data_IF_310013729297
#
_entry.id   IF_310013729297
#
_cell.length_a   1.000
_cell.length_b   1.000
_cell.length_c   1.000
_cell.angle_alpha   90.00
_cell.angle_beta   90.00
_cell.angle_gamma   90.00
#
_symmetry.space_group_name_H-M   'P 1'
#
loop_
_entity.id
_entity.type
_entity.pdbx_description
1 polymer ?
#
# COMPACT_ATOMS: atom_id res chain seq x y z
N UNK A 1 -20.09 2.17 23.19
CA UNK A 1 -19.39 0.92 23.50
C UNK A 1 -18.11 1.45 23.82
N UNK A 2 -17.79 1.05 25.66
CA UNK A 2 -16.53 1.69 26.14
C UNK A 2 -15.20 0.78 25.87
N UNK A 3 -14.04 1.16 25.85
CA UNK A 3 -13.37 0.18 25.75
C UNK A 3 -13.09 -0.61 26.50
N UNK A 4 -13.37 -0.18 27.78
CA UNK A 4 -13.22 -1.33 29.31
C UNK A 4 -14.20 -2.55 28.43
N UNK A 5 -15.73 -1.97 27.83
CA UNK A 5 -15.96 -3.17 27.90
C UNK A 5 -15.70 -4.41 26.44
N UNK A 6 -14.99 -3.87 25.72
CA UNK A 6 -14.41 -4.61 24.61
C UNK A 6 -13.36 -5.33 25.62
N UNK A 7 -12.53 -4.54 26.29
CA UNK A 7 -11.50 -5.34 27.06
C UNK A 7 -12.21 -6.61 27.91
N UNK A 8 -13.15 -6.41 28.79
CA UNK A 8 -13.96 -7.47 29.31
C UNK A 8 -14.05 -8.33 28.61
N UNK A 9 -14.85 -8.43 27.28
CA UNK A 9 -15.05 -9.37 26.33
C UNK A 9 -13.90 -9.94 25.72
N UNK A 10 -12.92 -9.45 25.13
CA UNK A 10 -12.07 -10.33 24.65
C UNK A 10 -11.04 -8.81 23.99
N UNK A 11 -9.78 -8.95 24.86
CA UNK A 11 -8.65 -8.68 25.13
C UNK A 11 -7.97 -8.39 23.83
N UNK A 12 -7.59 -9.81 22.77
CA UNK A 12 -7.25 -10.10 21.16
C UNK A 12 -8.16 -8.91 20.45
N UNK A 13 -8.96 -8.66 20.34
CA UNK A 13 -10.30 -7.98 19.71
C UNK A 13 -9.52 -7.04 19.46
N UNK A 14 -9.07 -6.32 20.42
CA UNK A 14 -8.49 -4.98 20.11
C UNK A 14 -7.24 -4.91 19.94
N UNK A 15 -6.50 -5.98 20.31
CA UNK A 15 -5.22 -6.56 19.83
C UNK A 15 -5.27 -6.30 17.98
N UNK A 16 -5.90 -6.93 17.55
CA UNK A 16 -6.69 -7.18 15.82
C UNK A 16 -6.93 -6.03 15.46
N UNK A 17 -7.84 -5.42 16.22
CA UNK A 17 -8.49 -3.93 15.19
C UNK A 17 -7.46 -2.65 14.96
N UNK A 18 -6.53 -2.84 16.31
CA UNK A 18 -5.42 -1.95 16.11
C UNK A 18 -4.10 -2.75 14.59
N UNK A 19 -3.73 -3.68 14.78
CA UNK A 19 -3.30 -4.37 13.51
C UNK A 19 -3.55 -3.50 12.34
N UNK A 20 -4.60 -4.48 12.26
CA UNK A 20 -5.53 -3.40 10.48
C UNK A 20 -5.22 -1.89 10.74
N UNK A 21 -5.70 -1.59 11.27
CA UNK A 21 -5.21 0.06 11.43
C UNK A 21 -4.15 0.27 11.32
N UNK A 22 -3.13 -0.11 12.02
CA UNK A 22 -1.86 0.20 12.16
C UNK A 22 -1.13 -0.32 10.61
N UNK A 23 -1.13 -1.18 10.14
CA UNK A 23 -0.84 -1.49 9.21
C UNK A 23 -1.24 -0.69 7.87
N UNK A 24 -2.84 -0.24 8.01
CA UNK A 24 -3.42 0.37 6.71
C UNK A 24 -2.26 1.78 7.03
N UNK A 25 -2.60 2.36 7.83
CA UNK A 25 -2.28 3.70 8.42
C UNK A 25 -0.77 3.71 7.78
N UNK A 26 0.14 2.90 7.80
CA UNK A 26 1.55 2.50 7.51
C UNK A 26 1.54 2.66 5.63
N UNK A 27 0.63 1.68 5.23
CA UNK A 27 0.67 1.90 4.10
C UNK A 27 -0.23 3.26 3.53
N UNK A 28 -1.47 4.13 3.78
CA UNK A 28 -1.32 5.26 3.93
C UNK A 28 -0.35 6.30 3.84
N UNK A 29 0.46 6.20 4.83
CA UNK A 29 2.06 6.93 4.60
C UNK A 29 2.90 6.33 3.38
N UNK A 30 3.02 5.66 3.34
CA UNK A 30 3.27 4.88 1.95
C UNK A 30 2.76 5.83 0.49
N UNK A 31 1.81 5.60 0.49
CA UNK A 31 0.83 6.43 -0.68
C UNK A 31 0.93 8.11 -0.56
N UNK A 32 1.19 8.35 0.59
CA UNK A 32 1.83 9.80 0.95
C UNK A 32 3.15 10.37 0.44
N UNK A 33 4.07 9.69 0.77
CA UNK A 33 5.03 9.87 0.25
C UNK A 33 5.59 9.52 -1.10
N UNK A 34 4.85 8.57 -1.77
CA UNK A 34 5.01 8.47 -3.08
C UNK A 34 4.26 9.41 -4.01
N UNK A 35 3.61 9.89 -3.73
CA UNK A 35 2.41 11.04 -4.53
C UNK A 35 3.59 11.83 -4.05
N UNK A 36 3.84 12.52 -3.00
CA UNK A 36 4.58 13.88 -2.94
C UNK A 36 5.69 13.82 -3.53
N UNK A 37 6.38 12.94 -3.43
CA UNK A 37 8.21 12.80 -4.27
C UNK A 37 7.99 12.70 -5.66
N UNK A 38 6.56 12.10 -6.28
CA UNK A 38 6.38 12.09 -8.21
C UNK A 38 5.65 13.46 -8.13
N UNK A 39 5.02 14.13 -7.32
CA UNK A 39 4.90 15.28 -7.15
C UNK A 39 5.71 16.27 -7.96
N UNK A 40 6.42 15.90 -6.73
CA UNK A 40 7.95 17.14 -6.44
C UNK A 40 9.05 16.80 -7.85
N UNK A 41 8.66 15.69 -8.09
CA UNK A 41 10.01 15.38 -8.68
C UNK A 41 9.46 14.85 -10.49
N UNK A 42 8.68 14.58 -10.56
CA UNK A 42 8.29 13.78 -11.81
C UNK A 42 6.60 14.60 -12.64
N UNK A 43 5.34 15.01 -12.03
CA UNK A 43 4.67 16.11 -12.13
C UNK A 43 5.07 17.31 -12.66
N UNK A 44 5.82 18.17 -11.63
CA UNK A 44 6.67 19.73 -11.80
C UNK A 44 7.22 19.60 -12.84
N UNK A 45 7.81 18.13 -13.32
CA UNK A 45 8.84 17.80 -14.52
C UNK A 45 7.36 17.59 -15.83
N UNK A 46 6.61 17.68 -15.39
CA UNK A 46 5.98 16.97 -16.75
C UNK A 46 6.36 15.58 -17.27
N UNK A 47 6.83 14.70 -16.03
CA UNK A 47 7.19 13.27 -16.57
C UNK A 47 5.52 12.50 -17.14
N UNK A 48 5.48 11.77 -18.20
CA UNK A 48 4.62 11.13 -18.42
C UNK A 48 4.17 9.69 -18.12
N UNK A 49 4.97 8.96 -17.47
CA UNK A 49 4.80 8.17 -16.54
C UNK A 49 4.61 7.84 -14.82
N UNK A 50 5.07 9.37 -14.24
CA UNK A 50 4.89 9.75 -13.13
C UNK A 50 3.41 9.83 -12.94
N UNK A 51 3.34 11.30 -14.08
CA UNK A 51 1.40 11.24 -14.00
C UNK A 51 0.92 10.44 -14.23
N UNK A 52 0.93 9.57 -15.25
CA UNK A 52 0.79 7.68 -15.50
C UNK A 52 0.04 7.15 -13.68
N UNK A 53 1.42 7.16 -13.46
CA UNK A 53 1.70 6.20 -11.75
C UNK A 53 0.51 6.51 -11.09
N UNK A 54 0.49 8.43 -11.09
CA UNK A 54 -0.31 8.88 -9.30
C UNK A 54 -2.09 8.91 -10.31
N UNK A 55 -1.92 8.97 -11.79
CA UNK A 55 -3.55 9.22 -12.28
C UNK A 55 -4.52 7.52 -11.99
N UNK A 56 -3.51 6.54 -13.13
CA UNK A 56 -3.67 4.95 -12.13
C UNK A 56 -4.17 4.38 -10.84
N UNK A 57 -2.57 5.06 -9.46
CA UNK A 57 -3.25 4.80 -8.07
C UNK A 57 -4.65 5.33 -8.08
N UNK A 58 -4.83 6.71 -8.03
CA UNK A 58 -6.04 7.70 -7.90
C UNK A 58 -7.19 6.90 -8.26
N UNK A 59 -7.07 6.20 -10.04
CA UNK A 59 -8.20 5.85 -10.70
C UNK A 59 -9.15 4.79 -9.66
N UNK A 60 -7.86 3.89 -8.87
CA UNK A 60 -8.00 2.32 -8.43
C UNK A 60 -8.26 3.00 -6.95
N UNK A 61 -7.49 3.96 -5.97
CA UNK A 61 -8.32 4.51 -4.89
C UNK A 61 -9.35 5.22 -4.35
N UNK A 62 -9.58 6.21 -5.27
CA UNK A 62 -10.69 6.69 -5.07
C UNK A 62 -11.93 6.08 -5.05
N UNK A 63 -12.48 5.02 -5.96
CA UNK A 63 -13.04 3.95 -5.94
C UNK A 63 -13.52 2.93 -5.06
N UNK A 64 -12.15 2.84 -4.09
CA UNK A 64 -12.00 1.81 -3.01
C UNK A 64 -12.81 2.33 -1.64
N UNK A 65 -13.11 3.34 -1.93
CA UNK A 65 -14.49 3.89 -0.97
C UNK A 65 -15.74 3.25 -1.26
N UNK A 66 -16.17 2.73 -1.93
CA UNK A 66 -17.57 2.13 -2.14
C UNK A 66 -17.54 0.98 -1.84
N UNK A 67 -16.09 0.02 -1.56
CA UNK A 67 -16.15 -1.04 -1.27
C UNK A 67 -16.96 -1.76 0.01
N UNK A 68 -16.79 -0.72 0.91
CA UNK A 68 -17.20 -1.41 2.14
C UNK A 68 -18.82 -0.71 2.18
N UNK A 69 -19.59 0.15 1.61
CA UNK A 69 -20.63 0.57 1.61
C UNK A 69 -21.81 -0.51 1.49
N UNK A 70 -21.53 -1.44 1.23
CA UNK A 70 -21.95 -2.46 1.17
C UNK A 70 -22.36 -3.12 2.55
N UNK A 71 -21.39 -3.13 3.41
CA UNK A 71 -21.70 -3.64 4.68
C UNK A 71 -22.81 -2.91 5.65
N UNK A 72 -22.65 -1.30 5.31
CA UNK A 72 -23.64 -0.70 6.15
C UNK A 72 -23.00 0.18 7.21
N UNK A 73 -21.42 0.35 6.95
CA UNK A 73 -20.39 1.28 7.81
C UNK A 73 -20.13 2.40 6.62
N UNK A 74 -20.45 3.58 7.29
CA UNK A 74 -19.96 4.74 6.47
C UNK A 74 -19.16 5.35 7.22
N UNK A 75 -18.08 5.76 6.97
CA UNK A 75 -16.91 6.65 7.74
C UNK A 75 -16.93 8.31 7.22
N UNK A 76 -17.20 9.01 8.03
CA UNK A 76 -17.59 10.22 7.52
C UNK A 76 -16.36 11.09 7.73
N UNK A 77 -15.28 10.83 8.32
CA UNK A 77 -14.08 11.46 7.73
C UNK A 77 -13.18 10.40 6.83
N UNK A 78 -13.21 9.93 6.07
CA UNK A 78 -12.90 8.91 5.18
C UNK A 78 -13.68 9.92 4.12
N UNK A 79 -14.72 9.68 4.05
CA UNK A 79 -15.71 10.42 3.25
C UNK A 79 -15.43 12.04 2.91
N UNK A 80 -15.26 12.78 3.90
CA UNK A 80 -14.61 14.39 4.12
C UNK A 80 -13.34 14.34 3.40
N UNK A 81 -12.53 13.64 3.68
CA UNK A 81 -11.13 12.83 3.30
C UNK A 81 -11.16 13.42 1.30
N UNK A 82 -11.97 12.09 1.32
CA UNK A 82 -12.12 11.98 -0.44
C UNK A 82 -12.97 13.24 -1.13
N UNK A 83 -13.95 13.71 -0.74
CA UNK A 83 -14.44 14.63 -1.31
C UNK A 83 -13.52 15.98 -1.25
N UNK A 84 -12.46 16.13 -0.34
CA UNK A 84 -11.43 17.12 -0.45
C UNK A 84 -10.24 16.85 -1.53
N UNK A 85 -9.98 16.00 -1.30
CA UNK A 85 -8.89 15.15 -2.30
C UNK A 85 -9.24 14.98 -3.84
N UNK A 86 -10.26 14.83 -3.98
CA UNK A 86 -10.72 13.95 -5.22
C UNK A 86 -10.78 15.95 -6.56
N UNK A 87 -11.14 16.81 -5.55
CA UNK A 87 -10.91 17.40 -6.65
C UNK A 87 -9.54 18.54 -6.12
N UNK A 88 -8.58 18.10 -5.54
CA UNK A 88 -7.78 18.64 -5.57
C UNK A 88 -6.42 17.79 -6.70
N UNK A 89 -6.67 16.67 -6.62
CA UNK A 89 -6.36 15.91 -7.29
C UNK A 89 -6.56 15.99 -9.27
N UNK A 90 -8.20 16.32 -9.39
CA UNK A 90 -8.63 17.12 -10.92
C UNK A 90 -7.87 17.62 -10.78
N UNK A 91 -7.58 19.39 -10.28
CA UNK A 91 -6.70 20.08 -10.29
C UNK A 91 -5.81 19.96 -10.76
N UNK A 92 -5.07 19.03 -10.27
CA UNK A 92 -3.23 18.81 -10.53
C UNK A 92 -3.29 18.33 -11.84
N UNK A 93 -4.08 17.63 -12.32
CA UNK A 93 -4.12 17.14 -13.56
C UNK A 93 -4.84 17.87 -14.73
N UNK A 94 -5.02 18.65 -14.54
CA UNK A 94 -5.60 19.33 -15.53
C UNK A 94 -4.98 20.20 -16.40
N UNK A 95 -3.47 20.66 -16.10
CA UNK A 95 -2.97 21.03 -16.96
C UNK A 95 -0.99 21.02 -16.85
N UNK A 96 -0.97 19.65 -16.39
CA UNK A 96 0.29 18.80 -16.11
C UNK A 96 0.81 19.07 -17.10
N UNK A 97 2.13 19.41 -17.77
CA UNK A 97 2.54 19.10 -19.47
C UNK A 97 2.91 17.58 -19.50
N UNK A 98 2.83 17.00 -20.43
CA UNK A 98 2.82 15.53 -20.50
C UNK A 98 4.29 15.38 -22.15
N UNK A 99 5.56 14.99 -20.96
CA UNK A 99 6.79 14.97 -21.50
C UNK A 99 7.20 13.81 -21.46
N UNK A 100 7.57 12.74 -22.66
CA UNK A 100 8.20 12.04 -22.84
C UNK A 100 9.91 12.12 -22.38
N UNK A 101 10.16 11.09 -20.95
CA UNK A 101 11.64 11.09 -20.43
C UNK A 101 12.20 11.26 -21.69
N UNK A 102 13.42 11.83 -21.58
CA UNK A 102 13.90 12.87 -22.86
C UNK A 102 16.06 12.25 -22.00
N UNK A 103 15.91 11.60 -20.82
CA UNK A 103 17.34 11.54 -20.16
C UNK A 103 18.16 10.83 -21.06
N UNK A 104 19.56 10.58 -20.69
CA UNK A 104 20.46 9.97 -21.07
C UNK A 104 20.20 8.13 -21.60
N UNK A 105 19.66 7.75 -22.61
CA UNK A 105 19.82 6.21 -22.95
C UNK A 105 20.94 5.64 -22.60
N UNK A 106 21.55 4.61 -21.88
CA UNK A 106 22.41 3.62 -22.01
C UNK A 106 22.63 2.96 -22.80
N UNK A 107 23.53 2.99 -24.10
CA UNK A 107 22.99 1.63 -25.35
C UNK A 107 24.25 0.68 -24.62
N UNK A 108 24.76 0.00 -23.70
CA UNK A 108 25.78 -0.80 -23.42
C UNK A 108 25.14 -1.21 -22.38
N UNK A 109 24.73 -2.45 -22.48
CA UNK A 109 24.50 -3.81 -21.27
C UNK A 109 25.89 -3.81 -20.12
N UNK A 110 25.97 -2.95 -19.50
CA UNK A 110 26.99 -3.09 -18.77
C UNK A 110 26.51 -3.93 -17.74
N UNK A 111 27.28 -4.44 -16.86
CA UNK A 111 27.33 -5.01 -15.64
C UNK A 111 26.68 -4.60 -14.31
N UNK A 112 26.76 -3.30 -14.60
CA UNK A 112 25.22 -2.20 -13.31
C UNK A 112 24.15 -2.40 -14.09
N UNK A 113 24.05 -2.25 -15.51
CA UNK A 113 22.88 -2.19 -15.79
C UNK A 113 21.83 -3.78 -15.79
N UNK A 114 23.07 -4.56 -15.94
CA UNK A 114 22.34 -6.33 -15.44
C UNK A 114 22.13 -6.07 -14.40
N UNK A 115 22.60 -5.92 -13.51
CA UNK A 115 22.49 -5.95 -11.71
C UNK A 115 20.89 -5.06 -11.75
N UNK A 116 21.01 -3.55 -12.22
CA UNK A 116 20.08 -2.91 -12.29
C UNK A 116 18.62 -3.52 -12.50
N UNK A 117 18.55 -4.22 -13.88
CA UNK A 117 17.35 -4.95 -14.26
C UNK A 117 16.53 -6.40 -13.55
N UNK A 118 17.92 -7.17 -12.64
CA UNK A 118 17.20 -8.04 -11.54
C UNK A 118 16.21 -6.87 -9.87
N UNK A 119 17.03 -5.73 -9.70
CA UNK A 119 16.41 -4.87 -8.94
C UNK A 119 15.20 -4.24 -9.07
N UNK A 120 15.05 -4.05 -10.35
CA UNK A 120 13.97 -3.76 -11.23
C UNK A 120 13.06 -4.98 -11.33
N UNK A 121 13.49 -5.95 -12.16
CA UNK A 121 12.25 -7.42 -11.64
C UNK A 121 11.81 -7.69 -10.05
N UNK A 122 12.72 -7.49 -9.45
CA UNK A 122 11.84 -7.24 -7.90
C UNK A 122 10.61 -6.66 -7.30
N UNK A 123 11.11 -5.30 -7.89
CA UNK A 123 9.54 -4.11 -7.48
C UNK A 123 8.93 -4.34 -8.47
N UNK A 124 9.27 -4.93 -9.71
CA UNK A 124 7.45 -5.55 -10.79
C UNK A 124 6.85 -6.89 -9.74
N UNK A 125 7.63 -7.48 -9.52
CA UNK A 125 7.15 -8.88 -9.02
C UNK A 125 6.36 -8.64 -7.46
N UNK A 126 7.14 -7.08 -6.76
CA UNK A 126 6.82 -6.90 -5.40
C UNK A 126 5.17 -6.16 -5.90
N UNK A 127 5.14 -5.01 -6.45
CA UNK A 127 4.25 -4.39 -6.88
C UNK A 127 3.29 -5.14 -7.80
N UNK A 128 3.08 -6.39 -8.74
CA UNK A 128 2.07 -7.64 -8.98
C UNK A 128 1.71 -7.74 -7.90
N UNK A 129 2.93 -8.55 -6.67
CA UNK A 129 2.38 -9.23 -5.34
C UNK A 129 1.36 -8.59 -4.18
N UNK A 130 1.70 -6.97 -4.17
CA UNK A 130 1.34 -6.19 -3.29
C UNK A 130 -0.02 -5.77 -4.25
N UNK A 131 -0.40 -5.78 -5.14
CA UNK A 131 -1.42 -5.62 -5.74
C UNK A 131 -2.71 -6.83 -6.10
N UNK A 132 -1.70 -8.18 -6.31
CA UNK A 132 -2.71 -9.41 -5.32
C UNK A 132 -3.52 -9.46 -3.98
N UNK A 133 -2.43 -9.19 -3.36
CA UNK A 133 -2.73 -8.84 -1.72
C UNK A 133 -3.41 -8.08 -1.23
N UNK A 134 -3.45 -6.81 -1.77
CA UNK A 134 -5.05 -6.02 -1.67
C UNK A 134 -5.89 -5.84 -2.14
N UNK A 135 -6.08 -7.16 -3.88
CA UNK A 135 -7.32 -7.18 -4.27
C UNK A 135 -7.96 -8.25 -3.34
N UNK A 136 -7.01 -9.24 -2.64
CA UNK A 136 -7.34 -10.61 -1.76
C UNK A 136 -7.85 -9.99 -0.77
N UNK A 137 -7.83 -9.14 -0.01
CA UNK A 137 -7.81 -8.76 1.05
C UNK A 137 -8.85 -7.92 1.43
N UNK A 138 -9.39 -7.00 0.08
CA UNK A 138 -10.36 -6.40 -0.08
C UNK A 138 -11.46 -7.23 -0.88
N UNK A 139 -11.35 -7.94 -1.47
CA UNK A 139 -12.28 -9.20 -1.66
C UNK A 139 -12.98 -10.08 0.05
N UNK A 140 -11.93 -10.06 1.21
CA UNK A 140 -12.35 -10.51 2.05
C UNK A 140 -13.20 -9.75 2.80
N UNK A 141 -12.65 -8.76 2.75
CA UNK A 141 -13.54 -7.54 3.42
C UNK A 141 -15.14 -7.23 3.00
N UNK A 142 -15.06 -7.69 1.57
CA UNK A 142 -16.29 -7.17 1.33
C UNK A 142 -17.64 -8.72 1.35
N UNK A 143 -16.69 -9.78 1.71
CA UNK A 143 -17.22 -11.09 1.37
C UNK A 143 -17.54 -11.44 2.99
N UNK A 144 -16.44 -12.23 3.24
CA UNK A 144 -16.23 -13.22 5.12
C UNK A 144 -15.79 -12.61 6.01
N UNK A 145 -15.13 -11.53 5.50
CA UNK A 145 -14.55 -10.33 6.73
C UNK A 145 -13.27 -11.25 7.34
N UNK A 146 -13.57 -11.89 7.62
CA UNK A 146 -12.48 -12.98 8.94
C UNK A 146 -11.54 -14.51 7.67
N UNK A 147 -10.63 -14.27 7.66
CA UNK A 147 -9.89 -15.55 7.67
C UNK A 147 -9.48 -16.19 8.90
N UNK A 148 -9.56 -17.87 8.91
CA UNK A 148 -9.67 -19.04 10.04
C UNK A 148 -8.16 -18.14 11.01
N UNK A 149 -7.45 -17.64 10.56
CA UNK A 149 -6.20 -17.27 11.20
C UNK A 149 -6.61 -15.85 12.32
N UNK A 150 -7.36 -15.30 11.65
CA UNK A 150 -8.12 -14.32 12.92
C UNK A 150 -9.00 -14.43 14.04
N UNK A 151 -9.69 -15.51 13.59
CA UNK A 151 -10.78 -15.92 14.60
C UNK A 151 -10.07 -16.76 15.68
N UNK A 152 -8.51 -17.71 15.20
CA UNK A 152 -7.90 -18.65 16.13
C UNK A 152 -6.76 -17.84 16.86
N UNK A 153 -6.70 -16.54 16.17
CA UNK A 153 -6.04 -15.11 17.43
C UNK A 153 -6.86 -15.03 17.79
N UNK A 154 -8.17 -14.39 18.07
CA UNK A 154 -8.87 -13.73 18.61
C UNK A 154 -9.23 -14.83 19.39
N UNK A 155 -9.72 -15.91 19.56
CA UNK A 155 -10.14 -17.07 20.36
C UNK A 155 -11.28 -16.60 20.17
N UNK A 156 -12.34 -16.39 19.50
CA UNK A 156 -14.14 -15.95 19.14
C UNK A 156 -14.52 -16.63 17.63
N UNK A 157 -15.07 -16.92 17.57
CA UNK A 157 -16.61 -16.55 16.43
C UNK A 157 -16.91 -15.53 15.89
N UNK A 158 -17.25 -15.50 14.57
CA UNK A 158 -17.86 -14.26 14.03
C UNK A 158 -19.53 -14.17 14.27
N UNK A 159 -20.02 -15.36 15.21
CA UNK A 159 -21.24 -15.09 15.39
C UNK A 159 -21.23 -14.63 16.70
N UNK A 160 -20.40 -14.75 17.70
CA UNK A 160 -20.25 -14.16 19.19
C UNK A 160 -19.62 -12.81 18.82
N UNK A 161 -19.16 -12.44 18.21
CA UNK A 161 -18.81 -11.23 17.57
C UNK A 161 -20.31 -10.31 17.18
N UNK A 162 -20.76 -10.35 16.62
CA UNK A 162 -21.65 -10.07 15.98
C UNK A 162 -23.06 -10.46 17.03
N UNK A 163 -23.30 -11.04 18.17
CA UNK A 163 -24.24 -11.16 18.90
C UNK A 163 -23.75 -9.89 19.91
N UNK A 164 -22.40 -10.00 20.43
CA UNK A 164 -21.92 -9.06 21.34
C UNK A 164 -22.06 -7.70 20.95
N UNK A 165 -21.77 -7.35 19.51
CA UNK A 165 -22.36 -6.13 19.40
C UNK A 165 -21.67 -6.32 17.69
N UNK A 166 -23.24 -5.96 17.21
CA UNK A 166 -23.90 -5.91 15.68
C UNK A 166 -22.76 -4.93 14.95
N UNK A 167 -22.14 -3.97 15.33
CA UNK A 167 -21.53 -3.04 14.60
C UNK A 167 -20.18 -3.41 14.43
N UNK A 168 -19.56 -4.47 14.98
CA UNK A 168 -18.02 -4.72 15.11
C UNK A 168 -17.59 -5.44 14.06
N UNK A 169 -18.90 -6.25 13.19
CA UNK A 169 -18.35 -7.23 11.63
C UNK A 169 -18.07 -6.16 10.89
N UNK A 170 -19.15 -5.27 10.88
CA UNK A 170 -18.89 -4.07 9.61
C UNK A 170 -17.96 -3.18 9.39
N UNK A 171 -17.64 -2.99 11.14
CA UNK A 171 -16.49 -2.08 11.49
C UNK A 171 -15.20 -3.16 10.73
N UNK A 172 -14.86 -3.72 10.67
CA UNK A 172 -13.68 -5.19 10.67
C UNK A 172 -13.54 -5.12 9.20
N UNK A 173 -14.83 -5.21 8.52
CA UNK A 173 -15.35 -5.23 6.90
C UNK A 173 -14.83 -3.91 6.36
N UNK A 174 -14.84 -2.43 7.18
CA UNK A 174 -14.36 -1.38 6.89
C UNK A 174 -13.01 -1.30 6.71
N UNK A 175 -12.33 -1.57 7.77
CA UNK A 175 -11.21 -1.26 8.25
C UNK A 175 -9.88 -2.51 7.23
N UNK A 176 -10.76 -3.10 6.65
CA UNK A 176 -9.84 -4.65 5.68
C UNK A 176 -10.50 -4.20 4.44
N UNK A 177 -11.13 -4.02 3.88
CA UNK A 177 -11.75 -3.68 2.59
C UNK A 177 -10.94 -1.87 2.06
N UNK A 178 -10.52 -0.90 2.91
CA UNK A 178 -9.92 0.50 2.90
C UNK A 178 -8.78 0.11 2.88
N UNK A 179 -8.27 -1.16 3.81
CA UNK A 179 -6.50 -1.28 4.00
C UNK A 179 -6.03 -2.26 2.49
N UNK A 180 -7.37 -3.18 2.17
CA UNK A 180 -7.13 -3.82 0.52
C UNK A 180 -6.84 -2.74 -0.45
N UNK A 181 -7.77 -1.72 -0.53
CA UNK A 181 -7.84 -0.36 -1.50
C UNK A 181 -6.44 -0.10 -1.39
N UNK A 182 -6.38 0.61 -0.38
CA UNK A 182 -5.09 1.61 0.07
C UNK A 182 -3.98 0.87 -0.99
N UNK A 183 -3.91 -0.30 -0.56
CA UNK A 183 -2.73 -1.30 -0.37
C UNK A 183 -2.46 -1.66 -2.29
N UNK A 184 -3.74 -1.89 -3.07
CA UNK A 184 -4.19 -2.14 -4.83
C UNK A 184 -3.30 -0.51 -5.16
N UNK A 185 -3.92 0.55 -4.43
CA UNK A 185 -3.49 1.88 -5.23
C UNK A 185 -1.95 1.77 -4.88
N UNK A 186 -1.46 1.86 -3.68
CA UNK A 186 -0.13 1.75 -3.19
C UNK A 186 0.77 1.01 -4.35
N UNK A 187 0.02 -0.45 -4.77
CA UNK A 187 0.45 -1.39 -5.82
C UNK A 187 0.90 -0.76 -7.46
N UNK A 188 0.09 -0.10 -7.81
CA UNK A 188 -0.30 0.49 -8.81
C UNK A 188 0.50 1.18 -9.14
N UNK A 189 0.98 2.71 -8.05
CA UNK A 189 2.00 3.63 -8.41
C UNK A 189 3.19 2.64 -8.55
N UNK A 190 3.40 1.98 -7.79
CA UNK A 190 4.62 1.16 -7.17
C UNK A 190 4.85 0.54 -8.73
N UNK A 191 4.41 0.11 -9.07
CA UNK A 191 4.14 -1.25 -10.12
C UNK A 191 4.38 -0.58 -11.43
N UNK A 192 4.13 0.59 -11.44
CA UNK A 192 3.99 1.85 -12.87
C UNK A 192 5.28 2.67 -12.41
N UNK A 193 5.69 3.26 -11.34
CA UNK A 193 6.94 3.48 -11.43
C UNK A 193 7.93 2.29 -11.80
N UNK A 194 8.06 0.99 -10.45
CA UNK A 194 8.69 0.20 -11.31
C UNK A 194 9.21 0.04 -12.85
N UNK A 195 7.59 -0.11 -13.59
CA UNK A 195 8.15 -0.72 -14.90
C UNK A 195 8.62 0.94 -16.31
N UNK A 196 8.23 1.92 -15.64
CA UNK A 196 8.94 2.93 -16.59
C UNK A 196 9.27 4.12 -15.89
N UNK A 197 9.56 4.06 -14.82
CA UNK A 197 10.13 5.15 -13.83
C UNK A 197 11.71 4.79 -13.48
N UNK A 198 12.43 3.36 -13.77
CA UNK A 198 13.78 3.22 -13.31
C UNK A 198 14.80 3.81 -14.52
N UNK A 199 15.54 4.70 -13.94
CA UNK A 199 16.61 5.11 -14.65
C UNK A 199 18.30 5.43 -14.39
N UNK A 200 18.69 5.25 -14.70
CA UNK A 200 20.35 5.58 -14.19
C UNK A 200 20.49 7.03 -13.72
N UNK A 201 20.87 7.32 -12.80
CA UNK A 201 21.36 8.27 -12.01
C UNK A 201 19.72 9.04 -11.19
N UNK A 202 19.08 8.21 -11.57
CA UNK A 202 17.67 9.16 -10.91
C UNK A 202 17.92 8.58 -9.66
N UNK A 203 18.74 9.24 -8.90
CA UNK A 203 18.88 8.78 -7.19
C UNK A 203 17.57 9.36 -6.24
N UNK A 204 16.73 10.42 -7.22
CA UNK A 204 15.86 10.63 -6.29
C UNK A 204 14.66 9.51 -5.86
N UNK A 205 14.38 8.75 -7.11
CA UNK A 205 13.51 7.80 -7.41
C UNK A 205 13.83 6.37 -6.38
N UNK A 206 14.76 6.14 -6.12
CA UNK A 206 15.91 5.23 -5.98
C UNK A 206 15.54 5.84 -4.01
N UNK A 207 15.63 6.64 -3.83
CA UNK A 207 15.24 7.64 -2.02
C UNK A 207 13.61 7.47 -2.15
N UNK A 208 12.84 7.69 -2.78
CA UNK A 208 11.50 7.37 -2.92
C UNK A 208 10.69 6.00 -2.78
N UNK A 209 11.62 4.94 -3.65
CA UNK A 209 11.29 3.93 -3.27
C UNK A 209 11.75 3.21 -1.38
N UNK A 210 12.98 3.81 -1.34
CA UNK A 210 13.39 3.69 0.22
C UNK A 210 12.10 4.21 1.42
N UNK A 211 11.98 5.26 0.41
CA UNK A 211 11.22 6.04 1.78
C UNK A 211 10.05 5.79 1.79
N UNK A 212 9.14 5.48 0.80
CA UNK A 212 7.96 4.85 0.23
C UNK A 212 7.91 3.96 0.91
N UNK A 213 8.87 2.49 0.51
CA UNK A 213 7.84 1.38 1.33
C UNK A 213 8.31 1.11 2.82
N UNK A 214 9.23 2.32 3.66
CA UNK A 214 9.65 1.87 4.67
C UNK A 214 8.46 1.85 5.61
N UNK A 215 7.60 3.14 5.87
CA UNK A 215 6.29 2.85 6.86
C UNK A 215 5.74 2.09 6.76
N UNK A 216 5.32 1.38 5.77
CA UNK A 216 4.52 0.14 5.15
C UNK A 216 4.93 -1.28 6.37
N UNK A 217 5.84 -1.34 5.82
CA UNK A 217 6.65 -2.72 6.34
C UNK A 217 7.23 -2.46 8.17
N UNK A 218 7.56 -1.25 8.15
CA UNK A 218 7.49 -1.28 9.68
C UNK A 218 6.44 -1.18 10.25
N UNK A 219 5.33 -0.81 9.81
CA UNK A 219 4.19 -0.76 10.67
C UNK A 219 3.31 -1.97 10.46
N UNK A 220 3.51 -2.61 9.33
CA UNK A 220 2.66 -3.70 9.17
C UNK A 220 3.50 -5.35 10.18
N UNK A 221 4.89 -5.40 10.01
CA UNK A 221 6.36 -6.13 10.30
C UNK A 221 5.94 -6.01 12.04
N UNK A 222 5.90 -5.07 12.54
CA UNK A 222 6.03 -4.50 14.31
C UNK A 222 4.81 -4.25 14.73
N UNK A 223 3.73 -4.72 14.37
CA UNK A 223 2.78 -4.55 15.12
C UNK A 223 2.35 -5.91 15.43
N UNK A 224 2.38 -6.89 13.98
CA UNK A 224 2.12 -7.85 14.34
C UNK A 224 3.29 -8.82 15.60
N UNK A 225 4.31 -8.79 15.33
CA UNK A 225 5.38 -8.98 16.10
C UNK A 225 5.21 -8.28 17.86
N UNK A 226 4.64 -7.30 18.10
CA UNK A 226 3.88 -6.46 19.42
C UNK A 226 3.05 -7.22 19.93
N UNK A 227 2.10 -7.34 18.96
CA UNK A 227 0.71 -8.04 19.77
C UNK A 227 0.79 -9.56 19.66
N UNK A 228 1.79 -10.56 19.17
CA UNK A 228 1.86 -11.71 19.22
C UNK A 228 0.83 -12.06 17.93
N UNK A 229 0.33 -11.31 16.78
CA UNK A 229 0.06 -12.20 16.01
C UNK A 229 1.10 -12.46 14.66
N UNK A 230 1.51 -13.64 14.88
CA UNK A 230 2.71 -13.82 14.29
C UNK A 230 2.59 -15.49 13.17
N UNK A 231 1.30 -15.35 12.98
CA UNK A 231 1.06 -16.67 12.38
C UNK A 231 2.05 -16.95 11.41
N UNK A 232 2.37 -18.02 10.45
CA UNK A 232 3.78 -18.18 9.50
C UNK A 232 2.48 -17.88 8.19
N UNK A 233 1.75 -18.51 7.89
CA UNK A 233 1.22 -18.54 6.49
C UNK A 233 0.33 -16.81 6.64
N UNK A 234 -0.08 -16.29 7.35
CA UNK A 234 -0.38 -14.93 7.93
C UNK A 234 0.77 -13.89 7.50
N UNK A 235 1.85 -14.14 7.73
CA UNK A 235 3.30 -12.97 7.62
C UNK A 235 3.68 -13.76 6.28
N UNK A 236 3.47 -14.62 5.74
CA UNK A 236 4.19 -15.49 4.53
C UNK A 236 4.95 -14.33 3.42
N UNK A 237 3.39 -13.77 2.70
CA UNK A 237 3.31 -12.33 1.86
C UNK A 237 4.04 -11.41 2.30
N UNK A 238 4.17 -10.72 3.88
CA UNK A 238 4.51 -9.58 4.82
C UNK A 238 6.12 -9.59 4.04
N UNK A 239 6.87 -11.11 4.38
CA UNK A 239 8.26 -11.01 4.22
C UNK A 239 8.82 -11.08 3.20
N UNK A 240 7.97 -12.07 2.47
CA UNK A 240 8.42 -12.20 0.43
C UNK A 240 8.26 -10.84 0.05
N UNK A 241 7.45 -9.95 0.58
CA UNK A 241 7.48 -8.76 0.16
C UNK A 241 8.69 -7.57 0.79
N UNK A 242 8.91 -7.85 1.93
CA UNK A 242 10.07 -7.17 2.37
C UNK A 242 10.99 -7.61 1.61
N UNK A 243 11.56 -8.91 1.77
CA UNK A 243 12.60 -9.42 0.71
C UNK A 243 13.04 -8.75 -0.46
N UNK A 244 11.95 -9.11 -1.32
CA UNK A 244 11.94 -8.13 -2.63
C UNK A 244 12.40 -6.48 -2.99
N UNK A 245 11.76 -6.13 -1.62
CA UNK A 245 12.18 -4.87 -1.45
C UNK A 245 13.07 -4.36 -1.02
N UNK A 246 13.73 -5.12 -0.26
CA UNK A 246 15.15 -4.94 -0.07
C UNK A 246 16.12 -5.46 -0.80
N UNK A 247 15.93 -6.25 -1.22
CA UNK A 247 16.74 -7.33 -2.33
C UNK A 247 17.01 -6.22 -3.43
N UNK A 248 15.64 -5.39 -4.38
CA UNK A 248 15.57 -4.41 -5.24
C UNK A 248 16.22 -3.32 -4.88
N UNK A 249 15.91 -2.35 -3.61
CA UNK A 249 16.79 -1.56 -3.46
C UNK A 249 18.49 -1.75 -3.52
N UNK A 250 18.64 -2.94 -3.15
CA UNK A 250 20.43 -3.12 -3.13
C UNK A 250 21.11 -2.83 -4.69
N UNK A 251 20.27 -3.85 -5.20
CA UNK A 251 20.45 -4.09 -6.69
C UNK A 251 20.28 -2.93 -7.27
N UNK A 252 19.56 -2.14 -6.95
CA UNK A 252 19.24 -1.00 -8.36
C UNK A 252 20.47 0.41 -7.48
N UNK A 253 20.71 0.30 -6.61
CA UNK A 253 21.51 1.46 -5.93
C UNK A 253 22.39 1.61 -6.75
N UNK A 254 23.54 1.00 -6.91
CA UNK A 254 24.83 1.79 -8.14
C UNK A 254 24.27 2.08 -8.94
N UNK A 255 23.31 1.52 -9.74
CA UNK A 255 22.80 2.08 -10.97
C UNK A 255 21.98 4.08 -11.03
N UNK A 256 21.28 3.83 -9.67
CA UNK A 256 20.79 4.93 -10.16
C UNK A 256 21.67 5.94 -9.03
N UNK A 257 22.51 5.40 -8.86
CA UNK A 257 23.38 6.56 -8.15
C UNK A 257 24.50 6.81 -9.01
N UNK A 258 24.70 5.89 -9.89
CA UNK A 258 25.69 6.29 -11.24
C UNK A 258 26.02 7.61 -11.50
N UNK A 259 27.02 7.78 -11.79
CA UNK A 259 26.94 9.10 -13.20
C UNK A 259 26.15 8.50 -14.38
N UNK A 260 25.89 9.58 -14.93
CA UNK A 260 25.72 9.89 -16.46
C UNK A 260 27.20 10.17 -17.34
#
# INVERSE_FOLDING_TARGET
MKRDELLAFNAHLLHFMSHDRITLSGTMVSIGILYYQLAKHGLRDGLHWAKTAVAASCMVGFPSFFLYLGYGFFDPLHAAAAIILLPLFLLSLRRNPDRPYRGSVSLVNDRIWKRAMWGQFCFVVLGVSLAIGGLTIAAIGVTRVFVPTDLTFMQVTSAELNAFNSRLVPLIAHDRAGFGGALFSDAVVLLITALWGIQRGQSWLWRTLLFGGMPAFFAGLSVHYGIGYTDFIHLLPAWFAFALYVAGLILLYPYMHGKD
#
